data_IF_149679420464
#
_entry.id   IF_149679420464
#
_cell.length_a   1.000
_cell.length_b   1.000
_cell.length_c   1.000
_cell.angle_alpha   90.00
_cell.angle_beta   90.00
_cell.angle_gamma   90.00
#
_symmetry.space_group_name_H-M   'P 1'
#
loop_
_entity.id
_entity.type
_entity.pdbx_description
1 polymer ?
#
# COMPACT_ATOMS: atom_id res chain seq x y z
N UNK A 1 -26.91 -72.91 62.87
CA UNK A 1 -26.34 -73.69 62.53
C UNK A 1 -26.89 -73.34 60.97
N UNK A 2 -26.77 -74.04 60.07
CA UNK A 2 -27.22 -74.60 58.70
C UNK A 2 -28.40 -73.18 57.87
N UNK A 3 -28.04 -72.84 57.10
CA UNK A 3 -28.22 -73.18 55.32
C UNK A 3 -30.12 -73.29 54.76
N UNK A 4 -30.64 -72.86 54.03
CA UNK A 4 -30.02 -71.91 52.96
C UNK A 4 -31.44 -71.41 52.05
N UNK A 5 -31.41 -70.91 51.22
CA UNK A 5 -32.26 -70.86 49.34
C UNK A 5 -33.96 -70.15 49.55
N UNK A 6 -33.91 -69.11 49.19
CA UNK A 6 -35.38 -69.29 48.02
C UNK A 6 -35.79 -67.63 48.07
N UNK A 7 -35.46 -67.11 47.13
CA UNK A 7 -35.86 -65.92 46.71
C UNK A 7 -37.55 -65.76 46.40
N UNK A 8 -38.17 -64.52 46.16
CA UNK A 8 -38.58 -63.84 45.51
C UNK A 8 -38.52 -62.53 45.76
N UNK A 9 -38.90 -62.01 44.64
CA UNK A 9 -39.04 -60.42 44.26
C UNK A 9 -39.94 -59.62 43.36
N UNK A 10 -41.16 -59.43 43.77
CA UNK A 10 -42.18 -59.01 43.14
C UNK A 10 -42.64 -57.90 43.39
N UNK A 11 -42.81 -56.55 42.91
CA UNK A 11 -42.69 -54.98 43.14
C UNK A 11 -43.53 -54.37 44.09
N UNK A 12 -43.01 -53.41 45.12
CA UNK A 12 -43.53 -52.20 45.65
C UNK A 12 -44.67 -52.76 46.89
N UNK A 13 -44.93 -51.53 47.58
CA UNK A 13 -44.93 -50.08 47.57
C UNK A 13 -44.81 -49.97 48.65
N UNK A 14 -45.27 -48.09 49.30
CA UNK A 14 -45.18 -47.95 50.55
C UNK A 14 -44.65 -46.36 50.68
N UNK A 15 -44.71 -45.26 50.64
CA UNK A 15 -45.67 -44.28 51.67
C UNK A 15 -45.48 -44.34 53.03
N UNK A 16 -45.13 -42.93 53.65
CA UNK A 16 -45.70 -42.76 54.56
C UNK A 16 -45.33 -41.47 55.31
N UNK A 17 -45.86 -40.45 55.03
CA UNK A 17 -46.78 -39.94 56.46
C UNK A 17 -46.01 -38.73 57.83
N UNK A 18 -46.32 -37.55 57.60
CA UNK A 18 -47.28 -37.22 58.63
C UNK A 18 -47.38 -35.87 58.38
N UNK A 19 -48.90 -35.04 58.22
CA UNK A 19 -49.81 -34.17 58.61
C UNK A 19 -49.34 -33.08 59.60
N UNK A 20 -49.93 -32.36 60.07
CA UNK A 20 -50.98 -31.26 59.45
C UNK A 20 -51.26 -29.69 59.55
N UNK A 21 -52.11 -29.45 58.12
CA UNK A 21 -52.48 -27.76 58.43
C UNK A 21 -52.11 -26.68 58.96
N UNK A 22 -51.90 -25.51 58.36
CA UNK A 22 -53.24 -24.41 58.22
C UNK A 22 -52.63 -23.16 57.43
N UNK A 23 -53.20 -22.47 56.20
CA UNK A 23 -53.25 -21.69 55.59
C UNK A 23 -52.13 -20.42 56.47
N UNK A 24 -51.45 -19.60 55.47
CA UNK A 24 -51.51 -17.87 55.13
C UNK A 24 -50.32 -18.18 53.99
N UNK A 25 -50.67 -17.03 53.44
CA UNK A 25 -50.62 -16.11 51.73
C UNK A 25 -48.99 -15.39 51.81
N UNK A 26 -48.61 -15.11 50.52
CA UNK A 26 -46.74 -15.62 50.40
C UNK A 26 -46.27 -14.40 50.58
N UNK A 27 -44.61 -14.41 51.32
CA UNK A 27 -43.53 -13.34 51.55
C UNK A 27 -42.63 -13.65 49.94
N UNK A 28 -42.72 -13.70 49.22
CA UNK A 28 -41.37 -13.34 48.22
C UNK A 28 -40.62 -12.03 48.78
N UNK A 29 -39.44 -12.11 49.31
CA UNK A 29 -38.79 -11.05 49.41
C UNK A 29 -37.58 -11.81 48.22
N UNK A 30 -37.65 -10.74 47.09
CA UNK A 30 -37.05 -11.61 46.41
C UNK A 30 -35.99 -9.79 46.63
N UNK A 31 -34.75 -9.46 46.70
CA UNK A 31 -34.28 -8.72 46.49
C UNK A 31 -33.49 -8.35 45.20
N UNK A 32 -34.31 -6.96 44.93
CA UNK A 32 -33.87 -6.35 43.33
C UNK A 32 -32.09 -6.08 43.47
N UNK A 33 -31.32 -7.39 43.47
CA UNK A 33 -30.47 -7.28 42.61
C UNK A 33 -30.07 -6.05 40.88
N UNK A 34 -29.99 -4.73 41.43
CA UNK A 34 -29.54 -3.70 40.28
C UNK A 34 -28.56 -4.70 39.65
N UNK A 35 -29.02 -5.61 38.53
CA UNK A 35 -27.62 -5.67 37.55
C UNK A 35 -27.40 -4.88 36.56
N UNK A 36 -25.94 -4.31 36.77
CA UNK A 36 -25.79 -3.09 36.00
C UNK A 36 -25.13 -3.88 34.90
N UNK A 37 -26.02 -3.84 33.44
CA UNK A 37 -26.22 -4.02 32.61
C UNK A 37 -24.76 -3.07 32.12
N UNK A 38 -23.48 -3.98 31.98
CA UNK A 38 -22.56 -3.53 31.51
C UNK A 38 -22.68 -3.25 29.94
N UNK A 39 -23.09 -2.50 29.56
CA UNK A 39 -22.62 -1.99 27.94
C UNK A 39 -21.72 -2.35 27.66
N UNK A 40 -21.13 -3.94 26.86
CA UNK A 40 -20.56 -3.77 26.09
C UNK A 40 -20.85 -2.70 24.63
N UNK A 41 -19.76 -2.11 24.37
CA UNK A 41 -19.80 -0.86 23.62
C UNK A 41 -19.72 -1.48 22.52
N UNK A 42 -21.29 -1.43 21.47
CA UNK A 42 -21.10 -2.78 19.88
C UNK A 42 -20.57 -1.02 19.39
N UNK A 43 -19.42 -1.86 18.77
CA UNK A 43 -18.73 -1.49 17.65
C UNK A 43 -19.96 -0.82 16.75
N UNK A 44 -20.06 0.73 16.16
CA UNK A 44 -20.91 1.40 15.46
C UNK A 44 -20.49 0.73 14.41
N UNK A 45 -22.16 0.04 13.24
CA UNK A 45 -22.44 0.19 12.54
C UNK A 45 -21.68 0.74 11.26
N UNK A 46 -20.75 -0.25 10.76
CA UNK A 46 -19.89 0.32 9.33
C UNK A 46 -20.71 -0.25 7.83
N UNK A 47 -20.31 1.25 6.93
CA UNK A 47 -20.96 0.26 5.60
C UNK A 47 -20.51 -0.43 4.83
N UNK A 48 -20.38 -1.22 4.72
CA UNK A 48 -19.54 -2.50 3.48
C UNK A 48 -19.21 -2.15 2.10
N UNK A 49 -19.58 -1.18 1.97
CA UNK A 49 -19.26 -0.61 0.60
C UNK A 49 -18.10 0.58 0.66
N UNK A 50 -18.52 1.63 1.55
CA UNK A 50 -17.26 2.96 1.92
C UNK A 50 -17.02 3.20 3.16
N UNK A 51 -17.09 1.54 3.83
CA UNK A 51 -16.39 1.45 4.88
C UNK A 51 -16.11 2.77 6.12
N UNK A 52 -17.54 3.28 5.67
CA UNK A 52 -18.01 4.35 6.79
C UNK A 52 -18.78 3.81 7.85
N UNK A 53 -18.72 5.25 9.16
CA UNK A 53 -20.24 4.66 10.18
C UNK A 53 -21.42 5.06 9.30
N UNK A 54 -22.30 3.76 9.14
CA UNK A 54 -23.73 4.31 8.93
C UNK A 54 -24.19 5.85 8.50
N UNK A 55 -24.16 6.48 9.68
CA UNK A 55 -24.42 7.68 9.40
C UNK A 55 -23.52 8.62 8.54
N UNK A 56 -22.45 8.08 8.59
CA UNK A 56 -21.69 9.14 7.39
C UNK A 56 -21.53 8.09 6.19
N UNK A 57 -22.22 7.34 6.04
CA UNK A 57 -22.23 6.66 4.10
C UNK A 57 -21.84 7.42 3.27
N UNK A 58 -21.39 7.38 2.02
CA UNK A 58 -21.04 7.91 1.54
C UNK A 58 -21.78 7.36 0.15
N UNK A 59 -22.17 6.11 -0.03
CA UNK A 59 -22.88 5.18 -1.00
C UNK A 59 -24.35 5.99 -1.89
N UNK A 60 -24.88 6.45 -0.50
CA UNK A 60 -26.34 7.18 -0.68
C UNK A 60 -25.91 8.30 -0.90
N UNK A 61 -24.77 9.20 -1.36
CA UNK A 61 -24.89 10.68 -1.81
C UNK A 61 -24.15 10.61 -3.28
N UNK A 62 -23.72 9.33 -3.63
CA UNK A 62 -23.40 9.69 -5.33
C UNK A 62 -24.97 9.13 -5.76
N UNK A 63 -25.17 10.20 -6.72
CA UNK A 63 -26.29 10.15 -7.62
C UNK A 63 -26.63 9.43 -8.94
N UNK A 64 -25.55 8.89 -9.53
CA UNK A 64 -24.89 7.83 -10.43
C UNK A 64 -24.78 6.59 -9.88
N UNK A 65 -24.95 5.62 -10.94
CA UNK A 65 -24.07 4.29 -10.66
C UNK A 65 -22.41 4.45 -10.80
N UNK A 66 -21.43 3.80 -10.89
CA UNK A 66 -20.13 4.42 -11.24
C UNK A 66 -20.17 4.81 -13.11
N UNK A 67 -18.91 5.86 -12.83
CA UNK A 67 -18.57 6.25 -13.86
C UNK A 67 -18.10 5.65 -15.16
N UNK A 68 -18.69 5.68 -16.07
CA UNK A 68 -17.45 4.78 -17.59
C UNK A 68 -16.41 5.61 -17.87
N UNK A 69 -15.52 5.82 -16.90
CA UNK A 69 -14.04 6.72 -17.51
C UNK A 69 -13.29 6.10 -18.72
N UNK A 70 -13.21 6.92 -19.77
CA UNK A 70 -12.22 5.68 -20.55
C UNK A 70 -10.72 5.88 -20.24
N UNK A 71 -10.07 7.33 -19.58
CA UNK A 71 -8.98 7.15 -19.18
C UNK A 71 -8.62 6.32 -17.86
N UNK A 72 -7.96 5.70 -17.36
CA UNK A 72 -7.86 4.62 -16.47
C UNK A 72 -7.38 5.58 -15.20
N UNK A 73 -7.38 4.95 -14.24
CA UNK A 73 -7.01 6.16 -13.18
C UNK A 73 -6.52 4.65 -11.94
N UNK A 74 -4.97 4.87 -12.43
CA UNK A 74 -4.43 4.27 -11.24
C UNK A 74 -3.60 4.75 -9.55
N UNK A 75 -4.60 4.47 -8.55
CA UNK A 75 -3.85 5.52 -7.27
C UNK A 75 -2.96 4.31 -6.90
N UNK A 76 -1.63 5.33 -6.63
CA UNK A 76 -0.75 4.57 -5.43
C UNK A 76 -0.76 5.02 -3.85
N UNK A 77 -1.92 4.23 -2.94
CA UNK A 77 -2.23 4.66 -1.58
C UNK A 77 -1.00 4.81 -0.80
N UNK A 78 -0.74 5.38 -0.29
CA UNK A 78 -0.03 5.67 1.16
C UNK A 78 -0.56 4.21 1.95
N UNK A 79 0.53 3.47 2.36
CA UNK A 79 -0.29 1.85 3.59
C UNK A 79 -1.13 2.96 4.68
N UNK A 80 -0.27 3.83 5.31
CA UNK A 80 -0.80 4.57 6.35
C UNK A 80 -2.53 5.50 5.98
N UNK A 81 -2.22 5.87 4.72
CA UNK A 81 -3.99 6.63 4.80
C UNK A 81 -4.97 5.90 4.48
N UNK A 82 -4.83 4.34 3.98
CA UNK A 82 -6.05 3.75 3.67
C UNK A 82 -7.31 4.12 5.10
N UNK A 83 -6.90 3.71 6.15
CA UNK A 83 -7.80 3.79 7.35
C UNK A 83 -7.92 5.12 7.60
N UNK A 84 -7.77 5.86 7.09
CA UNK A 84 -7.50 7.81 7.25
C UNK A 84 -9.36 8.12 7.24
N UNK A 85 -9.53 8.61 8.12
CA UNK A 85 -11.35 9.10 8.12
C UNK A 85 -11.43 10.05 6.53
N UNK A 86 -10.54 11.22 6.51
CA UNK A 86 -11.15 11.76 5.23
C UNK A 86 -10.05 11.02 3.50
N UNK A 87 -9.92 9.80 3.27
CA UNK A 87 -9.73 8.83 2.76
C UNK A 87 -10.43 9.21 1.27
N UNK A 88 -10.33 10.10 0.65
CA UNK A 88 -11.19 10.40 -1.25
C UNK A 88 -10.76 9.21 -1.64
N UNK A 89 -9.48 8.07 -1.87
CA UNK A 89 -9.60 7.38 -2.55
C UNK A 89 -10.73 6.77 -2.59
N UNK A 90 -11.93 6.32 -1.81
CA UNK A 90 -12.82 5.96 -1.29
C UNK A 90 -14.17 6.40 -2.06
N UNK A 91 -14.09 7.74 -2.25
CA UNK A 91 -14.83 8.50 -3.37
C UNK A 91 -14.69 7.51 -4.98
N UNK A 92 -13.03 7.79 -5.19
CA UNK A 92 -13.34 7.96 -6.31
C UNK A 92 -13.44 6.11 -6.36
N UNK A 93 -13.00 5.51 -5.81
CA UNK A 93 -12.78 3.82 -6.35
C UNK A 93 -15.18 3.47 -6.07
N UNK A 94 -15.88 3.91 -5.41
CA UNK A 94 -17.11 4.19 -5.32
C UNK A 94 -17.78 4.50 -7.02
N UNK A 95 -16.91 5.62 -7.22
CA UNK A 95 -17.73 6.95 -8.18
C UNK A 95 -17.00 6.24 -9.64
N UNK A 96 -15.53 5.84 -9.97
CA UNK A 96 -14.94 5.59 -10.92
C UNK A 96 -15.23 3.85 -11.26
N UNK A 97 -15.57 3.65 -12.96
CA UNK A 97 -15.29 2.16 -13.05
C UNK A 97 -13.67 1.48 -13.70
N UNK A 98 -13.06 2.49 -14.01
CA UNK A 98 -11.34 2.30 -14.36
C UNK A 98 -10.99 2.43 -13.57
N UNK A 99 -10.72 2.42 -12.70
CA UNK A 99 -10.14 2.46 -11.60
C UNK A 99 -9.17 1.31 -10.90
N UNK A 100 -7.54 1.18 -10.98
CA UNK A 100 -7.37 0.81 -9.48
C UNK A 100 -6.13 1.08 -8.54
N UNK A 101 -6.78 0.59 -7.62
CA UNK A 101 -5.71 1.07 -6.18
C UNK A 101 -4.85 0.29 -5.54
N UNK A 102 -3.47 0.74 -5.65
CA UNK A 102 -2.31 -0.16 -5.02
C UNK A 102 -2.06 0.32 -3.52
N UNK A 103 -1.79 -0.38 -2.89
CA UNK A 103 -1.21 0.35 -1.49
C UNK A 103 0.53 0.43 -1.80
N UNK A 104 1.19 1.28 -1.42
CA UNK A 104 2.54 1.51 -1.35
C UNK A 104 3.13 1.67 -0.27
N UNK A 105 4.34 1.13 0.81
CA UNK A 105 4.99 1.66 1.99
C UNK A 105 5.95 2.37 2.16
N UNK A 106 6.61 2.78 2.61
CA UNK A 106 7.72 3.51 2.89
C UNK A 106 9.09 2.28 3.12
N UNK A 107 10.32 2.75 2.49
CA UNK A 107 11.15 1.75 2.13
C UNK A 107 11.56 2.29 3.58
N UNK A 108 11.89 0.80 4.51
CA UNK A 108 12.30 0.84 5.64
C UNK A 108 13.93 0.61 5.90
N UNK A 109 14.23 -0.41 4.91
CA UNK A 109 15.74 -1.06 4.66
C UNK A 109 16.30 -0.70 3.48
N UNK A 110 15.51 -2.06 2.60
CA UNK A 110 15.97 -1.75 1.68
C UNK A 110 14.64 -2.27 0.43
N UNK A 111 14.74 -1.78 -1.11
CA UNK A 111 13.78 -2.37 -1.45
C UNK A 111 14.17 -2.84 -2.87
N UNK A 112 13.62 -3.73 -3.71
CA UNK A 112 13.88 -3.85 -5.01
C UNK A 112 13.08 -4.07 -6.25
N UNK A 113 13.47 -3.62 -7.62
CA UNK A 113 11.93 -3.37 -8.38
C UNK A 113 12.87 -3.69 -9.77
N UNK A 114 11.93 -4.66 -10.39
CA UNK A 114 11.91 -5.29 -11.36
C UNK A 114 11.14 -5.02 -12.41
N UNK A 115 11.57 -4.10 -13.48
CA UNK A 115 10.99 -3.58 -14.53
C UNK A 115 10.71 -4.67 -16.17
N UNK A 116 9.71 -5.35 -16.33
CA UNK A 116 9.64 -5.66 -17.50
C UNK A 116 8.65 -5.19 -18.73
N UNK A 117 9.30 -5.22 -20.21
CA UNK A 117 8.50 -4.46 -21.34
C UNK A 117 7.51 -5.39 -21.20
N UNK A 118 6.44 -4.31 -22.10
CA UNK A 118 5.29 -4.61 -22.42
C UNK A 118 5.62 -5.67 -23.68
N UNK A 119 5.10 -6.56 -24.66
CA UNK A 119 5.55 -7.38 -25.97
C UNK A 119 4.91 -6.54 -26.81
N UNK A 120 5.25 -5.90 -28.11
CA UNK A 120 4.15 -4.97 -28.61
C UNK A 120 3.57 -5.60 -29.41
N UNK A 121 3.80 -6.71 -29.71
CA UNK A 121 3.09 -8.33 -29.97
C UNK A 121 1.70 -8.59 -29.30
N UNK A 122 1.59 -8.59 -28.30
CA UNK A 122 0.26 -9.10 -27.07
C UNK A 122 -0.93 -8.26 -27.43
N UNK A 123 -1.40 -8.27 -28.75
CA UNK A 123 -2.44 -7.83 -29.12
C UNK A 123 -3.58 -8.48 -28.75
N UNK A 124 -4.52 -8.63 -28.07
CA UNK A 124 -6.10 -9.12 -28.31
C UNK A 124 -6.23 -10.11 -29.09
N UNK A 125 -5.82 -11.01 -28.14
CA UNK A 125 -6.11 -12.67 -28.07
C UNK A 125 -7.45 -13.15 -27.13
N UNK A 126 -8.61 -12.88 -27.57
CA UNK A 126 -10.00 -13.60 -27.54
C UNK A 126 -9.67 -15.29 -27.26
N UNK A 127 -10.06 -15.96 -26.37
CA UNK A 127 -10.53 -17.45 -25.95
C UNK A 127 -9.90 -17.71 -24.81
N UNK A 128 -10.91 -17.83 -24.09
CA UNK A 128 -10.66 -18.91 -22.69
C UNK A 128 -10.41 -20.25 -23.00
N UNK A 129 -9.73 -20.43 -21.44
CA UNK A 129 -10.30 -21.86 -20.72
C UNK A 129 -9.26 -22.02 -19.87
N UNK A 130 -10.02 -22.61 -18.51
CA UNK A 130 -9.45 -22.92 -17.56
C UNK A 130 -8.39 -24.17 -17.71
N UNK A 131 -7.05 -24.04 -16.73
CA UNK A 131 -6.33 -25.89 -16.44
C UNK A 131 -6.12 -24.97 -15.31
N UNK A 132 -6.11 -26.07 -14.58
CA UNK A 132 -5.75 -26.08 -12.67
C UNK A 132 -4.24 -26.40 -12.76
N UNK A 133 -3.94 -25.92 -11.24
CA UNK A 133 -2.54 -26.22 -10.53
C UNK A 133 -2.86 -27.72 -10.87
N UNK A 134 -1.42 -27.87 -10.97
CA UNK A 134 -0.66 -29.22 -9.99
C UNK A 134 0.56 -29.49 -10.37
N UNK A 135 1.20 -29.28 -9.08
CA UNK A 135 2.60 -29.46 -8.14
C UNK A 135 3.26 -30.71 -8.88
N UNK A 136 4.92 -30.65 -8.86
CA UNK A 136 5.23 -31.59 -9.01
C UNK A 136 6.93 -30.88 -8.34
N UNK A 137 7.56 -31.75 -7.17
CA UNK A 137 8.63 -31.56 -6.90
C UNK A 137 9.87 -32.41 -7.34
N UNK A 138 11.17 -32.07 -6.95
CA UNK A 138 12.47 -32.98 -6.87
C UNK A 138 13.54 -33.01 -8.04
N UNK A 139 14.46 -32.56 -7.91
CA UNK A 139 15.93 -33.88 -7.95
C UNK A 139 17.42 -33.26 -7.64
N UNK A 140 17.73 -33.34 -6.48
CA UNK A 140 19.24 -33.25 -5.74
C UNK A 140 20.35 -33.13 -6.89
N UNK A 141 21.38 -32.96 -6.61
CA UNK A 141 22.10 -33.14 -6.35
C UNK A 141 23.54 -32.67 -5.73
N UNK A 142 24.33 -33.17 -4.85
CA UNK A 142 25.05 -33.07 -4.02
C UNK A 142 26.75 -33.05 -5.34
N UNK A 143 27.60 -32.36 -4.82
CA UNK A 143 28.79 -32.67 -4.67
C UNK A 143 29.65 -31.71 -3.36
N UNK A 144 30.31 -32.20 -2.77
CA UNK A 144 31.14 -31.88 -1.73
C UNK A 144 32.66 -31.90 -2.05
N UNK A 145 33.27 -30.38 -1.28
CA UNK A 145 34.90 -30.83 -0.75
C UNK A 145 35.32 -29.55 -0.74
N UNK A 146 36.37 -29.20 -0.02
CA UNK A 146 36.76 -29.41 1.64
C UNK A 146 37.79 -28.15 2.30
N UNK A 147 37.23 -27.60 3.41
CA UNK A 147 38.42 -27.63 5.01
C UNK A 147 39.74 -27.17 4.03
N UNK A 148 40.02 -26.12 5.24
CA UNK A 148 40.32 -26.28 6.59
C UNK A 148 40.83 -25.08 7.19
N UNK A 149 41.16 -25.15 8.36
CA UNK A 149 40.77 -24.21 9.43
C UNK A 149 41.46 -22.29 9.47
N UNK A 150 41.28 -21.54 10.24
CA UNK A 150 40.95 -21.30 11.64
C UNK A 150 41.92 -20.58 12.45
N UNK A 151 41.72 -19.45 13.04
CA UNK A 151 42.10 -19.07 14.04
C UNK A 151 41.97 -17.44 14.43
N UNK A 152 40.83 -17.37 15.64
CA UNK A 152 40.50 -16.93 17.12
C UNK A 152 40.90 -15.51 16.81
N UNK A 153 39.70 -14.91 17.99
CA UNK A 153 40.26 -14.08 19.33
C UNK A 153 39.84 -12.23 18.77
N UNK A 154 39.09 -12.19 19.27
CA UNK A 154 39.00 -11.20 20.19
C UNK A 154 39.56 -9.63 20.72
N UNK A 155 38.76 -8.46 20.10
CA UNK A 155 37.86 -8.17 21.50
C UNK A 155 39.28 -6.63 22.13
N UNK A 156 39.04 -5.64 21.94
CA UNK A 156 39.58 -4.60 23.04
C UNK A 156 38.49 -3.56 22.52
N UNK A 157 38.01 -3.41 23.83
CA UNK A 157 37.13 -1.86 23.77
C UNK A 157 37.93 -0.71 24.13
N UNK A 158 37.19 0.12 24.23
CA UNK A 158 36.98 1.41 25.12
C UNK A 158 36.75 2.81 24.36
N UNK A 159 35.42 2.85 24.59
CA UNK A 159 34.83 4.01 25.56
C UNK A 159 34.85 5.73 25.18
N UNK A 160 34.01 6.53 24.68
CA UNK A 160 33.16 7.58 24.76
C UNK A 160 34.06 8.47 25.03
N UNK A 161 33.89 9.95 24.47
CA UNK A 161 33.56 11.50 25.46
C UNK A 161 33.81 12.55 23.84
N UNK A 162 33.11 13.83 24.18
CA UNK A 162 31.93 13.75 24.20
C UNK A 162 31.46 15.60 23.35
N UNK A 163 29.83 15.59 23.50
CA UNK A 163 29.43 16.85 23.68
C UNK A 163 29.88 17.98 22.43
N UNK A 164 28.52 17.93 21.61
CA UNK A 164 28.46 19.61 20.99
C UNK A 164 27.63 19.81 20.20
N UNK A 165 26.50 20.70 19.71
CA UNK A 165 25.47 20.99 19.13
C UNK A 165 25.31 21.61 18.13
N UNK A 166 24.53 21.81 17.26
CA UNK A 166 23.75 22.54 16.20
C UNK A 166 24.77 23.30 14.93
N UNK A 167 23.58 22.91 13.92
CA UNK A 167 23.64 24.10 12.59
C UNK A 167 24.93 23.54 11.12
N UNK A 168 24.07 23.74 10.30
CA UNK A 168 25.16 23.68 9.26
C UNK A 168 25.01 22.22 8.46
N UNK A 169 24.24 22.53 6.88
CA UNK A 169 25.02 21.31 6.13
C UNK A 169 26.03 21.62 5.39
N UNK A 170 26.89 20.18 5.34
CA UNK A 170 28.24 20.40 5.27
C UNK A 170 28.62 19.49 3.58
N UNK A 171 28.70 19.98 2.40
CA UNK A 171 29.35 19.65 1.53
C UNK A 171 30.62 19.01 1.99
N UNK A 172 30.92 17.51 2.33
CA UNK A 172 32.72 17.14 2.05
C UNK A 172 32.37 15.62 1.42
N UNK A 173 33.54 16.11 0.57
CA UNK A 173 34.68 15.30 0.47
C UNK A 173 35.71 13.73 0.33
N UNK A 174 35.39 13.28 -0.55
CA UNK A 174 35.62 12.01 -0.28
C UNK A 174 37.38 11.80 0.93
N UNK A 175 37.19 10.51 1.64
CA UNK A 175 38.40 10.39 1.98
C UNK A 175 38.02 8.90 2.43
N UNK A 176 39.51 7.90 2.19
CA UNK A 176 39.08 6.40 2.26
C UNK A 176 39.03 5.51 3.31
N UNK A 177 38.98 4.30 2.78
CA UNK A 177 39.03 3.09 3.69
C UNK A 177 37.42 2.72 4.90
N UNK A 178 37.30 1.89 4.74
CA UNK A 178 37.58 0.42 4.47
C UNK A 178 36.33 -0.74 4.12
N UNK A 179 36.86 -1.66 3.21
CA UNK A 179 36.01 -3.27 2.61
C UNK A 179 35.37 -3.38 3.57
N UNK A 180 34.65 -4.17 2.95
CA UNK A 180 33.66 -5.56 3.34
C UNK A 180 32.61 -5.90 1.93
N UNK A 181 33.17 -7.19 1.35
CA UNK A 181 32.85 -7.56 0.51
C UNK A 181 32.18 -7.87 -0.84
N UNK A 182 32.97 -7.27 -1.96
CA UNK A 182 32.82 -7.10 -3.22
C UNK A 182 32.73 -9.26 -3.43
N UNK A 183 31.78 -9.59 -3.92
CA UNK A 183 31.23 -10.37 -4.70
C UNK A 183 31.26 -10.41 -6.18
N UNK A 184 31.60 -9.29 -7.00
CA UNK A 184 31.93 -10.26 -8.75
C UNK A 184 31.49 -11.10 -8.66
N UNK A 185 30.73 -11.43 -9.57
CA UNK A 185 30.39 -13.13 -10.52
C UNK A 185 31.27 -12.42 -11.63
N UNK A 186 31.73 -13.15 -12.34
CA UNK A 186 32.88 -13.55 -13.52
C UNK A 186 31.98 -13.20 -14.58
N UNK A 187 32.63 -12.57 -15.89
CA UNK A 187 31.53 -12.58 -17.09
C UNK A 187 32.39 -13.06 -17.91
N UNK A 188 31.93 -14.64 -18.46
CA UNK A 188 32.11 -15.02 -19.85
C UNK A 188 30.76 -15.97 -19.87
N UNK A 189 30.38 -15.53 -21.56
CA UNK A 189 28.68 -16.32 -21.69
C UNK A 189 27.98 -16.13 -22.85
N UNK A 190 27.98 -15.56 -23.90
CA UNK A 190 26.27 -15.10 -24.47
C UNK A 190 25.48 -16.37 -24.66
N UNK A 191 24.71 -15.92 -23.19
CA UNK A 191 23.35 -16.98 -23.04
C UNK A 191 22.56 -16.07 -24.11
N UNK A 192 21.93 -16.95 -24.70
CA UNK A 192 20.42 -16.11 -25.00
C UNK A 192 19.62 -15.89 -24.22
N UNK A 193 19.61 -14.70 -24.03
CA UNK A 193 18.53 -14.28 -23.10
C UNK A 193 17.09 -14.74 -23.48
N UNK A 194 16.57 -14.96 -21.63
CA UNK A 194 14.74 -15.31 -22.33
C UNK A 194 14.09 -14.50 -22.25
N UNK A 195 13.08 -14.79 -22.14
CA UNK A 195 11.40 -13.97 -22.98
C UNK A 195 11.35 -13.49 -21.06
N UNK A 196 11.36 -13.59 -19.80
CA UNK A 196 11.25 -13.11 -18.55
C UNK A 196 12.06 -12.55 -17.81
N UNK A 197 13.48 -12.12 -18.35
CA UNK A 197 14.14 -11.29 -17.74
C UNK A 197 14.25 -9.52 -17.95
N UNK A 198 14.05 -9.22 -16.45
CA UNK A 198 13.89 -7.94 -15.73
C UNK A 198 14.54 -7.15 -17.27
N UNK A 199 13.71 -6.16 -18.19
CA UNK A 199 14.71 -5.04 -19.03
C UNK A 199 15.57 -3.89 -18.15
N UNK A 200 15.25 -3.21 -16.62
CA UNK A 200 15.94 -2.37 -16.10
C UNK A 200 15.38 -3.68 -14.53
N UNK A 201 16.29 -3.51 -13.68
CA UNK A 201 15.98 -3.56 -12.47
C UNK A 201 17.38 -2.84 -11.76
N UNK A 202 16.24 -2.30 -10.33
CA UNK A 202 17.46 -1.26 -9.19
C UNK A 202 16.88 -1.65 -8.05
N UNK A 203 17.65 -1.15 -7.08
CA UNK A 203 17.90 -1.67 -5.43
C UNK A 203 18.14 -0.08 -4.96
N UNK A 204 17.08 0.10 -4.38
CA UNK A 204 17.57 1.10 -2.96
C UNK A 204 17.21 1.65 -1.80
N UNK A 205 17.79 1.87 -0.94
CA UNK A 205 18.01 2.05 0.36
C UNK A 205 16.65 2.99 0.48
N UNK A 206 16.19 3.13 1.94
CA UNK A 206 15.67 4.24 2.41
C UNK A 206 16.12 5.53 1.97
N UNK A 207 14.96 6.81 1.92
CA UNK A 207 14.88 7.82 1.35
C UNK A 207 15.00 7.62 -0.37
N UNK A 208 15.04 6.35 -0.92
CA UNK A 208 15.02 6.59 -2.46
C UNK A 208 16.39 6.88 -3.25
N UNK A 209 17.24 6.91 -1.87
CA UNK A 209 18.99 5.98 -2.44
C UNK A 209 19.15 4.87 -3.16
N UNK A 210 19.66 5.31 -4.40
CA UNK A 210 19.54 4.17 -5.48
C UNK A 210 20.79 3.30 -5.18
N UNK A 211 21.37 2.03 -4.61
CA UNK A 211 22.28 1.63 -4.43
C UNK A 211 22.89 0.78 -5.41
N UNK A 212 22.00 0.34 -6.17
CA UNK A 212 22.26 -0.52 -7.52
C UNK A 212 21.55 -0.23 -8.49
N UNK A 213 21.45 -0.37 -10.03
CA UNK A 213 20.85 -0.31 -11.17
C UNK A 213 21.55 -1.09 -12.19
N UNK A 214 20.78 -1.96 -13.11
CA UNK A 214 21.00 -2.65 -14.00
C UNK A 214 19.91 -2.18 -15.14
N UNK A 215 20.27 -2.17 -16.68
CA UNK A 215 19.10 -2.09 -17.84
C UNK A 215 19.84 -2.90 -19.16
N UNK A 216 19.30 -3.10 -19.66
CA UNK A 216 19.76 -3.74 -21.14
C UNK A 216 20.04 -2.69 -22.11
N UNK A 217 19.96 -1.42 -22.17
CA UNK A 217 20.24 0.06 -22.94
C UNK A 217 21.57 0.36 -22.64
N UNK A 218 22.49 -0.59 -21.40
CA UNK A 218 23.86 0.05 -21.18
C UNK A 218 25.22 -1.04 -21.95
N UNK A 219 26.12 -0.44 -22.88
CA UNK A 219 26.96 -1.37 -23.24
C UNK A 219 28.06 -1.33 -21.80
N UNK A 220 28.48 -2.57 -21.27
CA UNK A 220 29.52 -2.58 -19.77
C UNK A 220 30.91 -2.11 -20.57
N UNK A 221 31.36 -0.70 -20.75
CA UNK A 221 32.15 -0.07 -20.83
C UNK A 221 32.37 0.72 -19.56
N UNK A 222 33.15 0.47 -18.39
CA UNK A 222 34.00 -0.10 -17.59
C UNK A 222 34.23 1.27 -16.67
N UNK A 223 34.15 1.08 -15.24
CA UNK A 223 34.36 1.86 -14.20
C UNK A 223 33.66 3.28 -13.82
N UNK A 224 32.34 3.01 -14.54
CA UNK A 224 30.98 4.06 -14.04
C UNK A 224 30.22 3.43 -13.47
N UNK A 225 29.72 3.77 -12.38
CA UNK A 225 28.67 2.66 -11.97
C UNK A 225 27.55 3.44 -12.19
N UNK A 226 26.38 2.47 -12.89
CA UNK A 226 25.03 2.91 -13.55
C UNK A 226 24.33 4.03 -12.56
N UNK A 227 24.29 5.17 -13.25
CA UNK A 227 23.04 5.84 -12.55
C UNK A 227 21.82 6.23 -13.28
N UNK A 228 20.86 6.58 -12.89
CA UNK A 228 19.08 6.21 -13.22
C UNK A 228 19.35 7.24 -14.38
N UNK A 229 19.80 8.57 -13.78
CA UNK A 229 20.00 9.88 -14.96
C UNK A 229 20.22 9.51 -16.29
N UNK A 230 21.21 8.48 -16.24
CA UNK A 230 21.44 8.07 -17.86
C UNK A 230 20.83 7.01 -18.11
N UNK A 231 19.84 6.39 -17.40
CA UNK A 231 18.47 5.79 -18.23
C UNK A 231 17.52 7.07 -19.15
N UNK A 232 17.56 8.32 -18.09
CA UNK A 232 16.50 8.98 -18.17
C UNK A 232 16.67 9.89 -19.82
N UNK A 233 18.21 9.68 -19.89
CA UNK A 233 18.98 10.08 -21.28
C UNK A 233 19.03 9.43 -22.17
N UNK A 234 18.53 7.81 -22.12
CA UNK A 234 18.65 6.82 -23.30
C UNK A 234 17.69 6.94 -24.01
N UNK A 235 17.32 7.33 -25.53
CA UNK A 235 16.16 7.66 -26.43
C UNK A 235 15.79 6.04 -26.32
N UNK A 236 16.32 5.33 -26.72
CA UNK A 236 16.21 4.01 -26.93
C UNK A 236 15.33 3.19 -25.93
N UNK A 237 15.71 3.55 -24.52
CA UNK A 237 15.14 3.02 -22.90
C UNK A 237 13.46 3.71 -22.84
N UNK A 238 13.26 4.67 -23.32
CA UNK A 238 12.68 5.72 -23.57
C UNK A 238 11.10 5.18 -24.31
N UNK A 239 11.79 4.86 -25.45
CA UNK A 239 10.72 4.55 -26.41
C UNK A 239 10.27 3.24 -26.11
N UNK A 240 11.52 2.74 -25.68
CA UNK A 240 10.75 1.01 -25.06
C UNK A 240 9.51 1.03 -24.02
N UNK A 241 10.02 1.51 -23.18
CA UNK A 241 9.20 2.47 -22.39
C UNK A 241 7.92 2.87 -22.24
N UNK A 242 7.83 3.75 -23.32
CA UNK A 242 6.84 4.24 -23.71
C UNK A 242 5.75 3.31 -24.23
N UNK A 243 6.10 2.26 -24.19
CA UNK A 243 5.60 1.00 -25.19
C UNK A 243 4.62 0.28 -23.94
N UNK A 244 4.68 0.57 -22.78
CA UNK A 244 4.25 0.12 -21.80
C UNK A 244 5.09 -0.97 -20.77
N UNK A 245 5.03 -1.29 -20.05
CA UNK A 245 5.86 -2.28 -18.61
C UNK A 245 4.89 -2.01 -17.76
N UNK A 246 5.48 -3.82 -17.03
CA UNK A 246 5.24 -4.05 -15.62
C UNK A 246 6.32 -4.11 -14.87
N UNK A 247 5.90 -3.42 -13.85
CA UNK A 247 6.93 -2.89 -12.60
C UNK A 247 6.44 -3.81 -11.40
N UNK A 248 7.64 -4.83 -10.76
CA UNK A 248 7.58 -5.55 -9.36
C UNK A 248 8.24 -4.67 -8.86
N UNK A 249 7.60 -4.76 -7.03
CA UNK A 249 8.61 -4.32 -6.22
C UNK A 249 8.93 -5.56 -5.02
N UNK A 250 9.91 -5.61 -4.27
CA UNK A 250 9.90 -6.51 -3.74
C UNK A 250 10.78 -5.67 -2.35
N UNK A 251 9.92 -5.75 -1.18
CA UNK A 251 10.61 -5.29 -0.11
C UNK A 251 11.48 -6.01 1.18
N UNK A 252 12.98 -6.04 1.03
CA UNK A 252 13.29 -6.62 2.29
C UNK A 252 13.52 -5.81 3.90
N UNK A 253 12.88 -7.32 4.75
CA UNK A 253 12.84 -6.71 6.10
C UNK A 253 13.67 -7.51 6.81
N UNK A 254 14.62 -6.63 7.28
CA UNK A 254 15.48 -7.16 8.62
C UNK A 254 15.18 -8.38 9.95
N UNK A 255 15.18 -9.57 9.74
CA UNK A 255 14.52 -9.99 11.26
C UNK A 255 15.77 -9.54 12.60
N UNK A 256 14.93 -9.12 13.72
CA UNK A 256 15.54 -9.12 14.72
C UNK A 256 17.23 -8.97 14.45
N UNK A 257 17.62 -7.90 14.43
CA UNK A 257 18.94 -7.74 14.07
C UNK A 257 19.84 -8.59 14.02
N UNK A 258 19.35 -9.61 12.85
CA UNK A 258 20.22 -10.90 12.49
C UNK A 258 20.86 -10.41 11.14
N UNK A 259 21.65 -10.61 10.53
CA UNK A 259 21.96 -11.05 9.25
C UNK A 259 20.94 -11.31 7.87
N UNK A 260 20.26 -12.33 8.24
CA UNK A 260 19.10 -12.74 7.68
C UNK A 260 17.57 -11.43 6.92
N UNK A 261 17.36 -11.56 6.34
CA UNK A 261 16.75 -10.61 5.30
C UNK A 261 15.75 -11.44 4.67
N UNK A 262 14.62 -10.96 5.33
CA UNK A 262 13.01 -11.97 4.25
C UNK A 262 12.67 -10.70 3.38
N UNK A 263 13.05 -11.05 1.93
CA UNK A 263 11.69 -10.60 0.41
C UNK A 263 10.64 -10.75 0.87
N UNK A 264 9.82 -9.64 0.74
CA UNK A 264 8.49 -10.13 0.07
C UNK A 264 8.23 -9.30 -0.59
N UNK A 265 7.28 -9.67 -1.79
CA UNK A 265 6.41 -8.68 -2.75
C UNK A 265 5.26 -7.85 -2.14
N UNK A 266 5.96 -6.68 -2.40
CA UNK A 266 4.86 -5.86 -2.06
C UNK A 266 3.89 -5.41 -3.08
N UNK A 267 4.20 -5.17 -4.49
CA UNK A 267 2.92 -5.11 -5.44
C UNK A 267 3.78 -5.66 -6.98
N UNK A 268 3.07 -6.04 -7.76
CA UNK A 268 3.17 -5.83 -9.38
C UNK A 268 2.47 -5.32 -9.72
N UNK A 269 2.14 -4.64 -10.79
CA UNK A 269 1.81 -3.17 -11.36
C UNK A 269 1.80 -3.29 -13.05
N UNK A 270 1.09 -3.60 -14.19
CA UNK A 270 1.06 -3.07 -15.25
C UNK A 270 0.97 -1.44 -15.58
N UNK A 271 2.13 -0.97 -15.83
CA UNK A 271 1.89 0.66 -16.24
C UNK A 271 1.34 0.59 -18.41
N UNK A 272 0.48 0.59 -19.12
CA UNK A 272 0.06 0.49 -20.05
C UNK A 272 0.36 1.97 -20.68
N UNK A 273 0.86 1.42 -22.28
CA UNK A 273 1.15 2.97 -23.16
C UNK A 273 0.26 4.09 -22.80
N UNK A 274 1.06 5.43 -23.12
CA UNK A 274 -0.01 6.60 -22.55
C UNK A 274 -0.62 6.64 -21.08
N UNK A 275 0.47 5.90 -20.21
CA UNK A 275 0.14 6.38 -19.00
C UNK A 275 1.12 7.25 -18.51
N UNK A 276 0.74 8.24 -17.81
CA UNK A 276 1.04 9.19 -17.08
C UNK A 276 1.05 9.43 -15.50
N UNK A 277 2.36 10.32 -14.80
CA UNK A 277 2.22 10.31 -13.64
C UNK A 277 1.40 11.82 -13.28
N UNK A 278 0.41 12.12 -12.58
CA UNK A 278 -0.46 13.41 -12.13
C UNK A 278 0.36 13.43 -10.97
N UNK A 279 1.46 14.55 -11.12
CA UNK A 279 2.52 14.70 -10.08
C UNK A 279 3.34 16.13 -10.07
N UNK A 280 3.32 17.28 -9.77
CA UNK A 280 3.61 18.30 -9.76
C UNK A 280 5.51 18.74 -9.36
N UNK A 281 6.35 18.10 -10.29
CA UNK A 281 7.67 17.52 -10.68
C UNK A 281 8.11 19.02 -11.21
N UNK A 282 9.41 19.12 -11.05
CA UNK A 282 10.29 19.95 -11.73
C UNK A 282 10.12 19.97 -13.45
N UNK A 283 10.11 18.63 -13.69
CA UNK A 283 10.10 18.37 -15.41
C UNK A 283 8.34 18.45 -15.56
N UNK A 284 7.03 18.41 -14.83
CA UNK A 284 5.72 18.23 -15.09
C UNK A 284 5.63 19.25 -15.86
N UNK A 285 4.53 18.76 -16.98
CA UNK A 285 4.05 19.93 -18.06
C UNK A 285 2.59 19.94 -17.51
N UNK A 286 2.18 20.98 -18.38
CA UNK A 286 0.42 20.85 -18.32
C UNK A 286 0.25 19.75 -19.70
N UNK A 287 -1.15 20.02 -19.73
CA UNK A 287 -2.09 18.95 -20.32
C UNK A 287 -1.83 19.61 -22.20
N UNK A 288 -1.58 20.55 -22.58
CA UNK A 288 -0.68 20.89 -24.02
C UNK A 288 0.58 21.11 -24.40
N UNK A 289 1.26 20.37 -23.48
CA UNK A 289 2.83 19.74 -23.92
C UNK A 289 2.75 18.23 -24.15
N UNK A 290 1.60 17.85 -24.03
CA UNK A 290 1.51 16.37 -24.34
C UNK A 290 1.32 15.93 -25.35
N UNK A 291 2.15 15.26 -26.17
CA UNK A 291 2.44 14.92 -27.70
C UNK A 291 1.61 13.75 -27.89
N UNK A 292 0.98 13.05 -27.14
CA UNK A 292 0.19 11.44 -27.36
C UNK A 292 -1.04 11.73 -26.52
N UNK A 293 -1.76 11.07 -26.39
CA UNK A 293 -3.40 10.65 -25.81
C UNK A 293 -2.83 9.90 -24.55
N UNK A 294 -3.78 10.92 -23.72
CA UNK A 294 -3.14 10.01 -22.08
C UNK A 294 -4.47 8.72 -21.83
N UNK A 295 -4.18 7.60 -21.59
CA UNK A 295 -5.17 6.01 -21.50
C UNK A 295 -5.17 5.82 -20.28
N UNK A 296 -4.16 6.37 -19.52
CA UNK A 296 -4.05 5.77 -17.91
C UNK A 296 -3.01 7.53 -17.33
N UNK A 297 -3.65 7.67 -15.94
CA UNK A 297 -3.18 8.92 -15.08
C UNK A 297 -3.25 7.45 -13.73
N UNK A 298 -1.31 7.92 -13.68
CA UNK A 298 -0.85 7.19 -11.95
C UNK A 298 -1.25 8.46 -10.86
N UNK A 299 -1.26 8.29 -10.30
CA UNK A 299 -2.09 9.83 -9.10
C UNK A 299 -1.59 8.48 -7.34
N UNK A 300 -0.70 9.88 -7.13
CA UNK A 300 -0.08 9.50 -5.66
C UNK A 300 -0.78 10.12 -4.49
N UNK A 301 -1.47 9.06 -3.89
CA UNK A 301 -2.32 9.60 -2.27
C UNK A 301 -1.72 9.16 -1.19
N UNK A 302 -1.27 10.29 -0.48
CA UNK A 302 -1.66 10.70 0.73
C UNK A 302 -1.12 12.25 1.16
N UNK A 303 -0.73 12.51 2.39
CA UNK A 303 0.00 13.87 2.69
C UNK A 303 1.38 14.13 1.60
N UNK A 304 1.17 15.58 1.71
CA UNK A 304 2.31 15.78 0.40
C UNK A 304 3.68 15.04 0.89
N UNK A 305 3.94 15.60 1.81
CA UNK A 305 5.16 14.89 2.89
C UNK A 305 5.40 13.01 2.27
N UNK A 306 4.33 12.23 2.22
CA UNK A 306 3.94 10.95 2.26
C UNK A 306 4.06 10.98 0.60
N UNK A 307 3.10 11.65 -0.12
CA UNK A 307 3.62 11.68 -1.72
C UNK A 307 4.82 11.92 -2.50
N UNK A 308 5.93 12.80 -1.81
CA UNK A 308 6.77 12.97 -2.13
C UNK A 308 7.70 12.23 -2.00
N UNK A 309 7.55 11.32 -0.87
CA UNK A 309 8.41 10.12 -0.42
C UNK A 309 8.20 9.11 -1.27
N UNK A 310 6.88 8.76 -1.69
CA UNK A 310 6.82 7.51 -2.48
C UNK A 310 7.14 8.25 -4.03
N UNK A 311 7.15 9.27 -4.30
CA UNK A 311 7.87 9.27 -5.26
C UNK A 311 9.50 8.98 -5.56
N UNK A 312 10.42 9.63 -4.42
CA UNK A 312 11.67 9.26 -4.42
C UNK A 312 11.84 7.74 -4.13
N UNK A 313 10.82 7.13 -3.64
CA UNK A 313 11.05 5.60 -2.92
C UNK A 313 10.63 5.08 -4.02
N UNK A 314 10.02 5.35 -5.50
CA UNK A 314 9.17 4.14 -6.31
C UNK A 314 10.34 5.32 -7.60
N UNK A 315 11.77 4.59 -7.80
CA UNK A 315 12.35 5.61 -8.93
C UNK A 315 11.62 5.49 -10.12
N UNK A 316 10.86 4.24 -10.80
CA UNK A 316 10.28 3.92 -11.86
C UNK A 316 9.57 5.11 -12.08
N UNK A 317 8.56 5.92 -11.41
CA UNK A 317 7.92 7.12 -11.62
C UNK A 317 8.59 8.01 -12.29
N UNK A 318 10.02 8.19 -12.13
CA UNK A 318 10.71 9.11 -12.95
C UNK A 318 10.82 8.86 -14.42
N UNK A 319 10.47 7.64 -14.97
CA UNK A 319 10.52 6.75 -16.18
C UNK A 319 9.41 7.51 -17.10
N UNK A 320 7.89 7.88 -16.27
CA UNK A 320 6.73 8.46 -16.98
C UNK A 320 6.83 9.97 -17.18
N UNK A 321 6.08 10.54 -17.92
CA UNK A 321 5.90 11.52 -18.36
C UNK A 321 4.89 12.44 -17.48
N UNK A 322 5.54 13.69 -16.77
CA UNK A 322 4.74 13.72 -15.59
C UNK A 322 3.82 15.09 -15.87
N UNK A 323 2.94 15.04 -16.03
CA UNK A 323 1.44 15.99 -15.93
C UNK A 323 1.42 17.01 -14.47
N UNK A 324 1.22 18.27 -14.33
CA UNK A 324 0.73 19.12 -13.26
C UNK A 324 -0.52 19.73 -13.98
N UNK A 325 -1.74 19.89 -13.07
CA UNK A 325 -2.81 20.71 -13.10
C UNK A 325 -2.51 22.12 -12.89
N UNK A 326 -2.41 23.10 -14.00
CA UNK A 326 -2.40 24.48 -13.32
C UNK A 326 -3.69 25.13 -13.17
N UNK A 327 -4.18 25.02 -12.18
CA UNK A 327 -5.70 25.57 -11.55
C UNK A 327 -5.16 26.48 -10.63
N UNK A 328 -6.04 27.97 -10.77
CA UNK A 328 -6.14 29.00 -10.21
C UNK A 328 -7.17 28.70 -8.96
N UNK A 329 -7.58 27.26 -8.80
CA UNK A 329 -8.40 27.08 -7.62
C UNK A 329 -8.51 27.30 -6.16
N UNK A 330 -8.50 27.58 -5.47
CA UNK A 330 -9.03 27.16 -3.69
C UNK A 330 -9.15 25.58 -4.12
N UNK A 331 -8.67 24.28 -2.77
CA UNK A 331 -8.94 23.37 -2.71
C UNK A 331 -10.15 23.32 -1.87
N UNK A 332 -11.34 22.66 -2.23
CA UNK A 332 -12.01 22.48 -1.24
C UNK A 332 -11.65 21.68 0.40
N UNK A 333 -10.37 21.32 0.52
CA UNK A 333 -9.66 20.49 1.09
C UNK A 333 -9.10 21.71 2.78
N UNK A 334 -9.20 22.72 2.21
CA UNK A 334 -8.41 23.65 3.00
C UNK A 334 -9.00 23.92 3.82
N UNK A 335 -9.85 23.85 4.56
CA UNK A 335 -10.57 23.94 6.08
C UNK A 335 -10.26 22.57 6.64
N UNK A 336 -10.14 21.45 6.31
CA UNK A 336 -9.81 20.43 7.10
C UNK A 336 -8.74 19.65 7.11
N UNK A 337 -7.54 20.28 6.15
CA UNK A 337 -6.21 20.19 5.92
C UNK A 337 -5.36 21.25 5.23
N UNK A 338 -4.12 21.49 6.29
CA UNK A 338 -3.28 22.66 5.87
C UNK A 338 -3.01 21.82 4.46
N UNK A 339 -3.01 23.05 3.24
CA UNK A 339 -1.99 22.73 2.01
C UNK A 339 -0.56 23.40 1.60
N UNK A 340 0.08 22.40 1.14
CA UNK A 340 1.48 23.43 1.18
C UNK A 340 1.41 24.75 0.28
N UNK A 341 0.81 25.16 -0.91
CA UNK A 341 0.27 25.74 -1.19
C UNK A 341 -1.12 25.84 -2.05
N UNK A 342 -1.31 27.33 -2.08
CA UNK A 342 -2.41 27.71 -3.26
C UNK A 342 -2.36 26.13 -4.66
N UNK A 343 -3.35 25.67 -4.91
CA UNK A 343 -3.26 25.02 -6.09
C UNK A 343 -3.10 23.55 -5.66
N UNK A 344 -2.76 23.33 -4.52
CA UNK A 344 -2.55 22.08 -4.09
C UNK A 344 -3.72 21.28 -4.32
N UNK A 345 -4.41 20.26 -4.78
CA UNK A 345 -5.72 19.94 -4.39
C UNK A 345 -5.86 18.39 -4.00
N UNK A 346 -6.61 18.01 -3.28
CA UNK A 346 -6.95 16.99 -2.93
C UNK A 346 -6.97 15.61 -3.56
N UNK A 347 -6.59 14.25 -3.58
CA UNK A 347 -6.58 13.03 -4.56
C UNK A 347 -7.57 12.98 -5.99
N UNK A 348 -9.51 13.21 -4.27
CA UNK A 348 -10.44 13.00 -5.72
C UNK A 348 -10.51 14.54 -6.51
N UNK A 349 -10.04 15.80 -6.36
CA UNK A 349 -10.37 17.07 -6.65
C UNK A 349 -9.25 16.91 -8.22
N UNK A 350 -7.87 16.49 -7.86
CA UNK A 350 -6.71 16.05 -8.60
C UNK A 350 -7.70 14.99 -9.95
N UNK A 351 -8.13 13.70 -9.54
CA UNK A 351 -8.36 13.29 -10.68
C UNK A 351 -9.30 13.66 -11.48
N UNK A 352 -10.46 14.44 -10.72
CA UNK A 352 -11.61 14.81 -11.36
C UNK A 352 -10.97 15.90 -12.85
N UNK A 353 -10.71 16.94 -11.71
CA UNK A 353 -9.68 17.97 -12.98
C UNK A 353 -8.93 17.27 -14.07
N UNK A 354 -8.46 16.52 -13.80
CA UNK A 354 -7.34 15.33 -15.26
C UNK A 354 -8.22 15.03 -15.99
N UNK A 355 -9.66 13.96 -15.38
CA UNK A 355 -10.07 13.45 -16.49
C UNK A 355 -10.80 14.28 -17.26
N UNK A 356 -11.65 15.67 -16.98
CA UNK A 356 -12.01 16.73 -17.43
C UNK A 356 -11.05 17.41 -18.53
N UNK A 357 -9.68 17.05 -17.83
CA UNK A 357 -8.76 18.23 -18.78
C UNK A 357 -8.09 17.29 -20.23
N UNK A 358 -8.46 15.98 -19.93
CA UNK A 358 -7.93 14.80 -20.75
C UNK A 358 -9.50 14.63 -21.88
N UNK A 359 -10.25 15.16 -21.55
CA UNK A 359 -11.89 14.85 -22.01
C UNK A 359 -12.15 14.52 -21.70
N UNK A 360 -12.08 13.53 -20.68
CA UNK A 360 -12.94 12.19 -19.99
C UNK A 360 -14.13 13.33 -19.36
N UNK A 361 -15.28 13.65 -19.89
CA UNK A 361 -16.74 14.65 -19.15
C UNK A 361 -17.98 13.78 -18.98
N UNK A 362 -18.02 13.11 -18.84
CA UNK A 362 -18.70 11.91 -18.33
C UNK A 362 -19.98 12.76 -17.27
N UNK A 363 -20.96 12.50 -17.19
CA UNK A 363 -22.39 13.14 -16.55
C UNK A 363 -22.03 12.27 -15.00
N UNK A 364 -21.58 13.09 -13.99
CA UNK A 364 -21.31 12.63 -12.62
C UNK A 364 -20.11 12.82 -12.23
N UNK A 365 -18.94 13.63 -12.57
CA UNK A 365 -17.66 13.72 -12.60
C UNK A 365 -17.92 14.93 -10.62
N UNK A 366 -18.71 16.08 -11.23
CA UNK A 366 -19.50 17.17 -10.41
C UNK A 366 -19.97 16.40 -9.15
N UNK A 367 -20.38 14.96 -9.09
CA UNK A 367 -21.05 14.64 -8.11
C UNK A 367 -19.96 13.93 -6.95
N UNK A 368 -19.08 13.62 -7.82
CA UNK A 368 -17.73 13.08 -7.01
C UNK A 368 -16.93 14.21 -6.38
N UNK A 369 -17.44 15.41 -6.82
CA UNK A 369 -17.06 16.58 -6.01
C UNK A 369 -17.94 16.90 -4.67
N UNK A 370 -19.42 17.09 -5.39
CA UNK A 370 -20.14 17.00 -4.52
C UNK A 370 -20.45 16.76 -2.94
N UNK A 371 -20.13 14.86 -3.43
CA UNK A 371 -19.76 13.51 -2.41
C UNK A 371 -18.68 14.31 -1.47
N UNK A 372 -17.40 14.84 -2.22
CA UNK A 372 -15.98 15.19 -1.36
C UNK A 372 -16.20 16.15 -0.51
N UNK A 373 -17.11 17.32 -1.31
CA UNK A 373 -17.55 18.66 -0.32
C UNK A 373 -18.34 18.02 1.11
N UNK A 374 -19.34 17.39 0.88
CA UNK A 374 -20.01 16.74 2.03
C UNK A 374 -19.15 15.76 2.87
N UNK A 375 -18.33 15.25 2.73
CA UNK A 375 -17.77 14.06 3.70
C UNK A 375 -16.82 15.52 4.33
N UNK A 376 -16.02 16.66 3.83
CA UNK A 376 -15.57 17.49 4.36
C UNK A 376 -16.48 18.38 5.42
N UNK A 377 -17.31 18.70 4.81
CA UNK A 377 -18.62 19.18 6.50
C UNK A 377 -18.63 18.48 7.15
N UNK A 378 -18.94 16.74 6.78
CA UNK A 378 -18.96 15.75 8.04
C UNK A 378 -17.83 16.09 9.24
N UNK A 379 -16.86 16.26 8.29
CA UNK A 379 -15.62 16.16 9.55
C UNK A 379 -15.58 17.34 10.37
N UNK A 380 -15.95 18.74 9.60
CA UNK A 380 -15.95 19.87 10.36
C UNK A 380 -16.96 19.61 11.76
N UNK A 381 -18.13 19.15 11.38
CA UNK A 381 -19.41 19.23 12.22
C UNK A 381 -18.98 18.05 13.03
N UNK A 382 -18.40 17.01 12.93
CA UNK A 382 -17.26 16.40 14.19
C UNK A 382 -16.31 16.65 14.93
N UNK A 383 -15.83 17.70 14.66
CA UNK A 383 -14.34 18.32 15.21
C UNK A 383 -15.42 19.46 15.81
N UNK A 384 -16.50 19.78 15.70
CA UNK A 384 -16.90 21.39 16.22
C UNK A 384 -17.76 20.52 17.53
N UNK A 385 -18.58 19.39 17.10
CA UNK A 385 -18.84 18.45 18.30
C UNK A 385 -17.96 17.94 19.20
N UNK A 386 -16.80 17.41 18.96
CA UNK A 386 -15.98 17.20 20.01
C UNK A 386 -15.15 18.48 20.56
N UNK A 387 -15.30 19.75 20.02
CA UNK A 387 -14.32 20.32 20.42
C UNK A 387 -15.52 21.05 22.25
N UNK A 388 -17.05 21.14 21.94
CA UNK A 388 -18.00 21.53 22.36
C UNK A 388 -17.87 20.77 23.49
N UNK A 389 -17.84 19.28 23.24
CA UNK A 389 -18.00 18.26 24.32
C UNK A 389 -17.02 18.88 25.54
N UNK A 390 -15.55 18.90 24.92
CA UNK A 390 -14.12 19.47 25.88
C UNK A 390 -14.13 20.75 26.91
N UNK A 391 -14.98 21.52 26.25
CA UNK A 391 -15.13 22.95 26.73
C UNK A 391 -16.42 22.91 27.55
N UNK A 392 -16.86 21.89 27.88
CA UNK A 392 -18.16 21.75 29.28
C UNK A 392 -17.95 20.53 29.98
N UNK A 393 -16.71 20.30 29.76
CA UNK A 393 -15.96 19.18 30.74
C UNK A 393 -14.88 20.44 31.73
#
# INVERSE_FOLDING_TARGET
>A
LRTRIGSPAGNNPFYFILNPRRNQKPKFSQTLTLEMVSQATSKRPMCPSCSKPARLCLCTRLKAPSIENSVGVTILQHSLEKKHPLNSTRIATLGLKNLNVLSVSDVNFEARFAIRLLDPDCGMGSVGSEVKSTSLCGIQSHKNFDHIDGFDSQCGSIVNSEHGQFSEYPEEKNTSLNKLSQQCFDPIGSVLRGIDEPAITFTIAKYGVISCITHHWMPQIQWQKPNFDQLLACPAALDALAKGFVVKKLQKKQLNKSIECEEHEEFEITVPPGSVLLFPSEKSVGFEGLDFEVKNMIVLDGTWAKAKRMYNENPWLKLLPHLKLDLEKVSLYCEVRHQPQPGCLSTIESIVYALKAVGDDPEGLDNLLDVFESMVGDQRRCKDERLSKISLV
#
